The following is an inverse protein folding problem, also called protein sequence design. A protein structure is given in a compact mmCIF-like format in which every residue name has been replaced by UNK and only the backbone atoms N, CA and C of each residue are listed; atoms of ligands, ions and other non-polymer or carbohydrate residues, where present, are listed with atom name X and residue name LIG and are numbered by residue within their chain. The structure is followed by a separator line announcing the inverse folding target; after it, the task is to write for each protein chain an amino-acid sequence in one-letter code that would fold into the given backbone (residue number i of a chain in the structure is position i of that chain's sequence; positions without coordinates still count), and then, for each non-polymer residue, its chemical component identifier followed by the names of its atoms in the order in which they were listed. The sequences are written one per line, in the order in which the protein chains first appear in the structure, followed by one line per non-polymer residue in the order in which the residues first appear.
data_IF_128820622944
#
_entry.id   IF_128820622944
#
_cell.length_a   1.000
_cell.length_b   1.000
_cell.length_c   1.000
_cell.angle_alpha   90.00
_cell.angle_beta   90.00
_cell.angle_gamma   90.00
#
_symmetry.space_group_name_H-M   'P 1'
#
loop_
_entity.id
_entity.type
_entity.pdbx_description
1 polymer ?
#
# COMPACT_ATOMS: atom_id res chain seq x y z
N UNK A 1 26.16 -0.93 10.97
CA UNK A 1 25.93 -0.08 11.91
C UNK A 1 25.78 0.88 11.82
N UNK A 2 24.70 2.09 12.95
CA UNK A 2 24.11 3.43 12.58
C UNK A 2 25.49 3.91 12.73
N UNK A 3 25.63 5.43 12.22
CA UNK A 3 26.41 6.55 12.81
C UNK A 3 27.13 6.62 14.17
N UNK A 4 26.42 5.60 14.96
CA UNK A 4 27.10 5.97 16.10
C UNK A 4 27.61 4.29 16.62
N UNK A 5 27.68 3.64 15.71
CA UNK A 5 28.45 1.72 15.98
C UNK A 5 27.45 1.22 16.74
N UNK A 6 25.92 1.07 16.68
CA UNK A 6 25.22 0.83 16.89
C UNK A 6 24.55 -0.36 15.95
N UNK A 7 24.03 -1.65 15.94
CA UNK A 7 23.35 -2.72 15.09
C UNK A 7 22.19 -2.06 14.38
N UNK A 8 22.31 -1.34 13.70
CA UNK A 8 21.26 -1.69 12.76
C UNK A 8 20.27 -2.91 12.64
N UNK A 9 18.92 -3.54 12.90
CA UNK A 9 18.18 -4.56 13.10
C UNK A 9 16.80 -3.99 12.01
N UNK A 10 16.41 -4.95 11.40
CA UNK A 10 15.15 -4.50 10.49
C UNK A 10 15.43 -3.62 9.23
N UNK A 11 15.02 -3.62 8.22
CA UNK A 11 15.11 -3.18 6.88
C UNK A 11 15.70 -2.04 7.15
N UNK A 12 16.98 -1.95 6.14
CA UNK A 12 17.91 -0.81 6.24
C UNK A 12 18.56 -0.62 4.52
N UNK A 13 19.12 0.36 4.02
CA UNK A 13 19.69 0.39 2.87
C UNK A 13 21.03 0.87 2.80
N UNK A 14 21.74 0.18 2.11
CA UNK A 14 23.07 0.59 1.93
C UNK A 14 23.38 0.50 0.76
N UNK A 15 24.40 1.58 -0.15
CA UNK A 15 24.99 1.24 -1.59
C UNK A 15 23.21 1.69 -2.41
N UNK A 16 22.42 2.12 -2.04
CA UNK A 16 21.33 1.83 -2.53
C UNK A 16 20.23 0.95 -3.43
N UNK A 17 20.76 -0.16 -2.37
CA UNK A 17 19.55 -1.44 -1.88
C UNK A 17 19.04 -1.68 -1.20
N UNK A 18 18.03 -2.57 -0.74
CA UNK A 18 17.19 -2.43 0.63
C UNK A 18 17.99 -3.57 1.35
N UNK A 19 18.32 -3.89 2.27
CA UNK A 19 18.35 -5.03 3.40
C UNK A 19 17.42 -5.17 4.20
N UNK A 20 17.85 -6.53 4.70
CA UNK A 20 17.06 -6.76 6.33
C UNK A 20 18.32 -6.89 6.65
N UNK A 21 18.68 -6.66 8.01
CA UNK A 21 19.23 -6.65 8.95
C UNK A 21 18.52 -7.31 9.94
N UNK A 22 19.32 -8.93 10.74
CA UNK A 22 18.80 -9.72 11.47
C UNK A 22 19.64 -9.38 12.91
N UNK A 23 19.12 -9.88 13.93
CA UNK A 23 19.57 -9.26 15.25
C UNK A 23 20.74 -10.18 15.68
N UNK A 24 21.47 -11.11 14.68
CA UNK A 24 23.12 -11.44 14.50
C UNK A 24 23.86 -10.36 13.55
N UNK A 25 23.22 -9.64 13.10
CA UNK A 25 24.01 -8.55 12.15
C UNK A 25 23.87 -8.78 10.78
N UNK A 26 23.36 -10.24 10.57
CA UNK A 26 23.47 -10.77 8.77
C UNK A 26 22.63 -9.80 8.59
N UNK A 27 23.19 -9.68 7.22
CA UNK A 27 22.50 -8.57 6.12
C UNK A 27 22.31 -9.55 5.05
N UNK A 28 20.77 -9.77 4.88
CA UNK A 28 20.11 -10.48 3.87
C UNK A 28 19.32 -9.00 2.66
N UNK A 29 20.51 -9.02 1.56
CA UNK A 29 19.83 -8.02 0.65
C UNK A 29 18.35 -8.39 -0.03
N UNK A 30 17.09 -7.43 0.01
CA UNK A 30 16.01 -7.80 -0.26
C UNK A 30 15.33 -6.90 -1.45
N UNK A 31 15.18 -7.70 -2.14
CA UNK A 31 14.37 -7.12 -3.49
C UNK A 31 13.27 -5.71 -3.38
N UNK A 32 13.47 -4.67 -3.05
CA UNK A 32 12.72 -3.63 -3.78
C UNK A 32 12.01 -3.93 -4.80
N UNK A 33 11.23 -4.41 -5.12
CA UNK A 33 10.62 -4.31 -6.59
C UNK A 33 10.05 -2.99 -7.12
N UNK A 34 10.22 -1.92 -6.03
CA UNK A 34 9.37 -0.88 -6.95
C UNK A 34 10.30 0.30 -5.97
N UNK A 35 11.76 -0.02 -6.29
CA UNK A 35 12.87 1.16 -6.02
C UNK A 35 12.59 2.82 -6.98
N UNK A 36 11.80 2.90 -7.45
CA UNK A 36 11.31 4.58 -7.80
C UNK A 36 10.17 4.81 -7.21
N UNK A 37 9.28 4.11 -6.57
CA UNK A 37 8.24 4.09 -5.69
C UNK A 37 9.26 4.72 -3.96
N UNK A 38 9.94 4.01 -3.83
CA UNK A 38 10.40 3.78 -2.24
C UNK A 38 11.56 5.28 -2.29
N UNK A 39 11.88 5.94 -3.36
CA UNK A 39 12.75 7.00 -4.04
C UNK A 39 11.60 8.32 -3.50
N UNK A 40 10.88 8.24 -4.38
CA UNK A 40 9.53 9.28 -4.09
C UNK A 40 8.83 9.42 -2.72
N UNK A 41 8.60 7.66 -1.72
CA UNK A 41 8.30 8.33 -0.51
C UNK A 41 9.14 9.09 0.26
N UNK A 42 10.56 9.05 0.21
CA UNK A 42 11.46 10.13 1.02
C UNK A 42 10.90 11.45 0.96
N UNK A 43 9.98 11.68 0.12
CA UNK A 43 9.81 13.26 -0.07
C UNK A 43 8.65 13.75 0.43
N UNK A 44 7.74 12.50 0.73
CA UNK A 44 6.28 13.09 1.89
C UNK A 44 6.02 12.94 3.30
N UNK A 45 5.36 14.03 3.86
CA UNK A 45 5.22 13.47 5.14
C UNK A 45 4.00 12.68 5.44
N UNK A 46 3.67 12.12 6.67
CA UNK A 46 2.38 11.68 7.12
C UNK A 46 1.84 12.25 8.59
N UNK A 47 1.16 12.05 8.67
CA UNK A 47 1.04 12.26 10.67
C UNK A 47 0.97 11.30 11.04
N UNK A 48 1.53 10.21 10.64
CA UNK A 48 0.57 8.52 11.28
C UNK A 48 2.61 8.02 10.42
N UNK A 49 3.15 7.23 11.44
CA UNK A 49 4.14 6.52 10.84
C UNK A 49 4.30 5.21 9.85
N UNK A 50 3.29 6.15 9.08
CA UNK A 50 2.92 4.96 8.09
C UNK A 50 2.43 6.39 6.62
N UNK A 51 2.84 5.31 5.61
CA UNK A 51 2.80 6.03 4.20
C UNK A 51 2.37 5.09 3.18
N UNK A 52 1.08 5.24 2.50
CA UNK A 52 1.04 4.62 1.22
C UNK A 52 1.32 4.93 -0.14
N UNK A 53 1.62 4.73 -1.33
CA UNK A 53 1.26 5.12 -2.04
C UNK A 53 1.33 4.19 -3.42
N UNK A 54 0.61 4.53 -4.20
CA UNK A 54 -0.16 3.76 -5.37
C UNK A 54 0.46 4.40 -6.79
N UNK A 55 1.13 3.67 -7.21
CA UNK A 55 1.26 3.66 -9.30
C UNK A 55 -0.08 3.25 -9.84
N UNK A 56 -0.91 4.15 -10.58
CA UNK A 56 -2.09 3.78 -11.26
C UNK A 56 -1.48 2.93 -12.84
N UNK A 57 -0.06 3.49 -13.30
CA UNK A 57 0.33 3.29 -14.80
C UNK A 57 1.16 1.56 -13.96
N UNK A 58 1.39 1.47 -13.29
CA UNK A 58 2.02 0.39 -13.02
C UNK A 58 1.81 -0.53 -11.97
N UNK A 59 0.21 -0.26 -11.62
CA UNK A 59 -0.95 -1.03 -10.63
C UNK A 59 -0.05 -1.92 -9.41
N UNK A 60 0.43 -0.92 -8.93
CA UNK A 60 1.55 -0.98 -7.91
C UNK A 60 1.06 -0.34 -6.66
N UNK A 61 1.58 -0.96 -5.09
CA UNK A 61 0.78 -0.42 -4.40
C UNK A 61 2.43 -0.60 -3.23
N UNK A 62 2.55 0.47 -2.60
CA UNK A 62 3.70 0.00 -1.37
C UNK A 62 3.35 0.89 -0.05
N UNK A 63 3.31 -0.03 0.83
CA UNK A 63 3.27 0.61 2.67
C UNK A 63 4.65 0.60 3.22
N UNK A 64 4.80 2.07 3.72
CA UNK A 64 6.16 2.37 4.38
C UNK A 64 5.78 2.61 5.49
N UNK A 65 6.97 2.27 6.38
CA UNK A 65 6.75 2.61 7.75
C UNK A 65 7.86 3.66 8.09
N UNK A 66 7.82 4.55 9.34
CA UNK A 66 8.87 5.43 9.36
C UNK A 66 8.32 6.93 9.68
N UNK A 67 8.94 7.97 9.13
CA UNK A 67 8.78 9.45 8.77
C UNK A 67 9.54 9.52 7.64
N UNK A 68 9.17 10.96 7.49
CA UNK A 68 9.80 11.75 6.37
C UNK A 68 11.27 11.42 6.06
N UNK A 69 11.78 11.34 4.72
CA UNK A 69 13.44 11.23 5.00
C UNK A 69 13.63 9.69 5.28
N UNK A 70 13.11 9.07 5.89
CA UNK A 70 13.31 7.60 6.30
C UNK A 70 12.00 6.54 6.54
N UNK A 71 11.61 6.86 5.48
CA UNK A 71 10.63 5.64 4.88
C UNK A 71 11.19 4.41 4.90
N UNK A 72 11.02 3.75 5.40
CA UNK A 72 11.29 1.99 5.43
C UNK A 72 10.01 1.42 4.37
N UNK A 73 10.83 0.43 3.46
CA UNK A 73 9.35 -0.46 2.82
C UNK A 73 9.03 -1.28 3.89
N UNK A 74 7.55 -1.68 4.21
CA UNK A 74 7.05 -2.32 4.47
C UNK A 74 6.26 -3.50 3.91
N UNK A 75 5.79 -3.31 2.83
CA UNK A 75 5.12 -3.95 1.94
C UNK A 75 4.97 -3.17 0.18
N UNK A 76 5.01 -3.77 -0.41
CA UNK A 76 5.02 -4.08 -1.54
C UNK A 76 3.98 -5.13 -2.35
N UNK A 77 3.08 -4.41 -3.29
CA UNK A 77 1.52 -5.61 -3.86
C UNK A 77 1.51 -4.94 -4.97
N UNK A 78 0.91 -5.68 -5.64
CA UNK A 78 -0.12 -5.46 -7.11
C UNK A 78 -1.25 -5.13 -6.78
N UNK A 79 -2.06 -4.65 -6.82
CA UNK A 79 -2.80 -3.73 -7.15
C UNK A 79 -3.78 -3.54 -8.41
N UNK A 80 -4.90 -3.58 -8.18
CA UNK A 80 -6.17 -2.92 -9.13
C UNK A 80 -6.60 -1.39 -9.06
N UNK A 81 -6.47 -0.29 -10.29
CA UNK A 81 -6.75 0.67 -10.35
C UNK A 81 -8.22 0.68 -11.03
N UNK A 82 -8.13 2.50 -11.52
CA UNK A 82 -9.39 2.53 -12.64
C UNK A 82 -9.48 2.32 -13.82
N UNK A 83 -9.96 1.61 -14.43
CA UNK A 83 -10.39 1.63 -16.03
C UNK A 83 -10.15 2.79 -16.88
N UNK A 84 -9.81 2.74 -17.77
CA UNK A 84 -9.96 3.76 -19.00
C UNK A 84 -11.52 4.76 -18.95
N UNK A 85 -11.18 6.08 -18.70
CA UNK A 85 -12.54 6.84 -18.20
C UNK A 85 -13.09 6.22 -16.70
N UNK A 86 -12.79 5.90 -16.07
CA UNK A 86 -12.80 5.39 -14.65
C UNK A 86 -11.63 5.74 -14.23
N UNK A 87 -11.13 6.54 -13.65
CA UNK A 87 -9.46 6.51 -13.25
C UNK A 87 -9.52 7.16 -11.57
N UNK A 88 -8.63 6.50 -11.06
CA UNK A 88 -8.28 6.53 -9.93
C UNK A 88 -7.63 7.40 -9.45
N UNK A 89 -8.24 8.49 -8.61
CA UNK A 89 -7.90 10.07 -8.72
C UNK A 89 -6.51 10.33 -8.52
N UNK A 90 -5.79 10.70 -8.84
CA UNK A 90 -3.83 11.25 -8.88
C UNK A 90 -3.82 12.62 -7.95
N UNK A 91 -2.87 12.07 -7.12
CA UNK A 91 -2.91 13.67 -5.96
C UNK A 91 -2.86 12.84 -4.35
N UNK A 92 -2.66 13.43 -3.71
CA UNK A 92 -2.28 13.57 -2.11
C UNK A 92 -3.49 13.25 -1.00
N UNK A 93 -3.80 12.04 -0.46
CA UNK A 93 -4.57 11.93 0.21
C UNK A 93 -4.79 11.55 1.31
N UNK A 94 -5.61 11.44 2.45
CA UNK A 94 -4.99 10.53 3.77
C UNK A 94 -6.55 9.44 3.68
N UNK A 95 -6.02 8.55 4.16
CA UNK A 95 -6.51 7.24 4.93
C UNK A 95 -7.92 7.74 5.91
N UNK A 96 -8.84 6.99 5.55
CA UNK A 96 -10.36 7.94 6.00
C UNK A 96 -10.64 6.87 6.68
N UNK A 97 -12.19 6.81 6.73
CA UNK A 97 -13.15 5.84 7.41
C UNK A 97 -12.85 4.48 6.60
N UNK A 98 -13.00 3.33 7.81
CA UNK A 98 -12.97 2.00 7.11
C UNK A 98 -14.26 1.07 7.73
N UNK A 99 -14.63 0.32 6.75
CA UNK A 99 -15.45 -0.41 6.98
C UNK A 99 -15.42 -2.30 6.76
N UNK A 100 -16.10 -2.59 7.14
CA UNK A 100 -15.99 -4.62 7.06
C UNK A 100 -16.39 -4.68 6.03
N UNK A 101 -17.27 -4.05 5.18
CA UNK A 101 -17.74 -4.63 3.58
C UNK A 101 -18.72 -3.44 2.89
N UNK A 102 -18.80 -3.53 1.76
CA UNK A 102 -19.77 -2.81 0.76
C UNK A 102 -19.85 -3.43 -0.23
N UNK A 103 -20.99 -2.84 -1.05
CA UNK A 103 -21.69 -3.28 -2.36
C UNK A 103 -22.74 -4.18 -2.19
N UNK A 104 -23.59 -3.81 -3.34
CA UNK A 104 -24.93 -4.08 -3.67
C UNK A 104 -24.99 -4.82 -5.28
N UNK A 105 -25.31 -6.41 -4.46
CA UNK A 105 -25.29 -7.72 -6.05
C UNK A 105 -23.97 -8.27 -6.06
N UNK A 106 -23.15 -7.56 -5.27
CA UNK A 106 -21.60 -8.05 -4.90
C UNK A 106 -21.22 -7.50 -3.69
N UNK A 107 -19.41 -7.87 -3.35
CA UNK A 107 -18.73 -7.69 -1.95
C UNK A 107 -17.59 -7.44 -2.15
N UNK A 108 -17.15 -6.03 -1.64
CA UNK A 108 -15.86 -6.25 -1.19
C UNK A 108 -15.12 -6.26 0.69
N UNK A 109 -14.60 -6.80 0.33
CA UNK A 109 -14.12 -6.79 2.39
C UNK A 109 -13.20 -5.98 2.21
N UNK A 110 -12.91 -5.02 3.61
CA UNK A 110 -12.08 -4.42 4.47
C UNK A 110 -11.87 -2.98 3.82
N UNK A 111 -12.67 -2.16 3.78
CA UNK A 111 -12.34 -1.08 2.98
C UNK A 111 -11.62 -0.34 3.75
N UNK A 112 -11.09 0.98 2.63
CA UNK A 112 -10.24 2.24 3.81
C UNK A 112 -10.68 3.05 2.79
N UNK A 113 -11.35 4.45 3.35
CA UNK A 113 -11.58 5.49 2.00
C UNK A 113 -10.40 6.40 2.54
N UNK A 114 -10.12 6.45 0.68
CA UNK A 114 -8.91 7.29 0.39
C UNK A 114 -9.60 9.28 -0.07
N UNK A 115 -10.86 9.13 -0.23
CA UNK A 115 -11.59 10.14 -0.85
C UNK A 115 -12.92 10.02 -1.26
N UNK A 116 -13.95 10.76 -0.88
CA UNK A 116 -15.23 10.47 -1.40
C UNK A 116 -15.22 8.82 -1.48
N UNK A 117 -15.98 8.39 -2.56
CA UNK A 117 -16.31 7.04 -2.94
C UNK A 117 -15.06 6.42 -3.22
N UNK A 118 -14.01 7.14 -3.19
CA UNK A 118 -12.16 6.03 -3.92
C UNK A 118 -11.92 5.40 -2.41
N UNK A 119 -11.72 4.03 -2.59
CA UNK A 119 -11.50 3.02 -1.57
C UNK A 119 -10.45 1.99 -2.03
N UNK A 120 -9.58 1.80 -0.77
CA UNK A 120 -8.96 1.11 -1.15
C UNK A 120 -9.95 -0.56 -0.39
N UNK A 121 -9.83 -1.63 -0.86
CA UNK A 121 -10.60 -2.63 -0.32
C UNK A 121 -9.94 -3.85 -1.25
N UNK A 122 -10.52 -5.38 -1.12
CA UNK A 122 -10.30 -6.32 -1.54
C UNK A 122 -10.49 -6.70 -2.85
N UNK A 123 -10.21 -7.88 -3.84
CA UNK A 123 -10.89 -8.42 -4.74
C UNK A 123 -12.56 -8.61 -4.73
N UNK A 124 -13.09 -8.60 -5.74
CA UNK A 124 -14.03 -8.59 -5.85
C UNK A 124 -15.20 -10.69 -5.42
N UNK A 125 -16.24 -10.10 -4.96
CA UNK A 125 -16.72 -11.17 -4.53
C UNK A 125 -18.60 -11.07 -4.93
N UNK A 126 -18.94 -12.52 -5.30
CA UNK A 126 -20.23 -12.22 -5.44
C UNK A 126 -20.91 -11.82 -4.32
N UNK A 127 -22.50 -11.48 -3.93
CA UNK A 127 -23.13 -11.04 -2.90
C UNK A 127 -23.35 -11.67 -1.85
N UNK A 128 -22.61 -13.29 -1.70
CA UNK A 128 -22.72 -14.12 -0.51
C UNK A 128 -21.65 -13.86 0.47
N UNK A 129 -20.52 -12.98 -0.43
CA UNK A 129 -19.43 -12.65 0.35
C UNK A 129 -17.87 -13.78 0.43
N UNK A 130 -18.45 -14.99 -0.15
CA UNK A 130 -17.36 -16.15 -0.36
C UNK A 130 -17.39 -16.40 -1.42
N UNK A 131 -17.85 -16.29 -2.46
CA UNK A 131 -17.76 -16.75 -3.97
C UNK A 131 -16.76 -15.86 -4.42
N UNK A 132 -15.66 -16.22 -4.62
CA UNK A 132 -14.56 -15.00 -6.03
C UNK A 132 -15.15 -14.30 -7.10
N UNK A 133 -15.64 -13.29 -7.59
CA UNK A 133 -16.35 -12.61 -8.89
C UNK A 133 -15.00 -12.43 -9.76
N UNK A 134 -13.81 -11.56 -8.81
CA UNK A 134 -13.14 -11.46 -10.29
C UNK A 134 -11.81 -10.85 -8.80
N UNK A 135 -10.35 -12.06 -9.11
CA UNK A 135 -9.72 -11.97 -8.38
C UNK A 135 -8.25 -11.18 -9.33
N UNK A 136 -8.35 -11.19 -10.36
CA UNK A 136 -7.14 -10.41 -10.94
C UNK A 136 -6.93 -9.17 -10.50
N UNK A 137 -5.48 -8.67 -10.54
CA UNK A 137 -4.75 -7.73 -10.05
C UNK A 137 -3.69 -7.11 -10.70
N UNK A 138 -2.91 -6.04 -11.44
CA UNK A 138 -2.08 -5.70 -11.55
C UNK A 138 -2.61 -5.20 -13.13
N UNK A 139 -3.66 -4.45 -13.45
CA UNK A 139 -4.49 -4.15 -14.51
C UNK A 139 -4.99 -2.46 -13.89
N UNK A 140 -5.77 -1.94 -14.88
CA UNK A 140 -6.43 -0.99 -14.51
C UNK A 140 -7.79 -1.51 -14.96
N UNK A 141 -8.88 -1.55 -14.25
CA UNK A 141 -9.65 -2.60 -14.37
C UNK A 141 -11.21 -2.54 -13.11
N UNK A 142 -11.10 -1.47 -12.51
CA UNK A 142 -11.94 -0.59 -11.16
C UNK A 142 -12.86 0.43 -12.02
N UNK A 143 -13.64 1.12 -10.94
CA UNK A 143 -14.74 2.18 -10.83
C UNK A 143 -14.04 3.32 -10.76
N UNK A 144 -12.42 3.24 -10.23
CA UNK A 144 -11.72 4.47 -9.76
C UNK A 144 -11.09 3.94 -8.39
N UNK A 145 -11.86 2.74 -7.66
CA UNK A 145 -11.28 2.31 -6.18
C UNK A 145 -9.86 1.66 -6.59
N UNK A 146 -9.21 0.93 -5.92
CA UNK A 146 -7.80 0.09 -5.47
C UNK A 146 -8.10 -0.85 -5.05
N UNK A 147 -7.60 -2.02 -5.44
CA UNK A 147 -8.35 -3.48 -5.62
C UNK A 147 -6.82 -4.01 -4.95
N UNK A 148 -7.05 -4.82 -3.55
CA UNK A 148 -5.88 -5.21 -3.50
C UNK A 148 -6.16 -6.93 -3.20
N UNK A 149 -5.34 -8.01 -2.73
CA UNK A 149 -5.47 -9.00 -2.30
C UNK A 149 -6.57 -8.87 -1.09
N UNK A 150 -7.46 -9.83 -0.96
CA UNK A 150 -8.35 -9.40 0.32
C UNK A 150 -7.09 -9.58 1.74
N UNK A 151 -6.57 -10.74 2.12
CA UNK A 151 -5.40 -10.84 3.01
C UNK A 151 -4.57 -9.20 3.16
N UNK A 152 -4.56 -8.66 1.83
CA UNK A 152 -3.84 -7.33 1.69
C UNK A 152 -4.48 -5.94 2.02
N UNK A 153 -5.70 -6.05 1.52
CA UNK A 153 -6.92 -4.97 2.44
C UNK A 153 -7.20 -5.54 3.57
N UNK A 154 -7.23 -6.32 4.01
CA UNK A 154 -7.47 -6.74 5.47
C UNK A 154 -6.03 -6.08 6.24
N UNK A 155 -4.76 -6.42 6.16
CA UNK A 155 -3.72 -5.88 7.17
C UNK A 155 -3.90 -4.20 6.39
N UNK A 156 -4.08 -3.92 5.69
CA UNK A 156 -4.43 -1.83 5.75
C UNK A 156 -5.55 -1.30 6.52
N UNK A 157 -6.50 -2.40 6.05
CA UNK A 157 -7.72 -1.96 7.28
C UNK A 157 -7.56 -2.28 9.08
N UNK A 158 -6.65 -3.48 9.18
CA UNK A 158 -6.45 -3.46 10.27
C UNK A 158 -5.23 -2.38 11.35
N UNK A 159 -3.94 -2.24 10.62
CA UNK A 159 -3.29 -1.72 11.00
C UNK A 159 -2.68 0.08 9.98
N UNK A 160 -3.34 -0.01 9.50
CA UNK A 160 -3.08 1.71 8.63
C UNK A 160 -4.37 2.61 9.32
N UNK A 161 -4.02 3.37 10.59
CA UNK A 161 -4.34 4.58 11.22
C UNK A 161 -5.10 5.41 10.09
N UNK A 162 -5.98 5.93 10.95
CA UNK A 162 -7.03 7.57 10.42
C UNK A 162 -5.43 8.52 10.41
N UNK A 163 -5.79 8.99 8.93
CA UNK A 163 -4.90 10.22 8.45
C UNK A 163 -3.72 9.60 7.82
N UNK A 164 -3.33 8.62 8.02
CA UNK A 164 -2.27 8.07 7.13
C UNK A 164 -2.20 8.55 5.74
N UNK A 165 -0.91 9.39 5.25
CA UNK A 165 -1.18 9.65 3.69
C UNK A 165 -0.54 8.63 2.79
N UNK A 166 -1.59 9.00 1.69
CA UNK A 166 -1.90 8.18 0.59
C UNK A 166 -1.47 8.98 -0.42
N UNK A 167 -0.14 8.79 -1.05
CA UNK A 167 -0.18 9.55 -2.49
C UNK A 167 -0.37 8.30 -3.99
N UNK A 168 -0.83 9.16 -4.82
CA UNK A 168 -1.31 8.58 -5.86
C UNK A 168 -0.97 8.90 -7.10
N UNK A 169 -0.24 8.84 -8.41
CA UNK A 169 0.05 8.93 -9.82
C UNK A 169 0.09 8.01 -10.65
#
# INVERSE_FOLDING_TARGET
LDSNGTMVTGYTTWGGKLYWAGADGAMEEQPCYYPDMYRYAQNYYSATNWLIQIDTTGNRFAVYKGSHGNWVVWYEWRCTTGAPGMWTPHGQFTAGHKGLYFGSGYRCWYYTTISGEYLIHSILYHADGYTVRDSRLGYNGSHGCVRLATENAKWVYDNIPYGTKIVIW
#
